data_IF_609048563658
#
_entry.id   IF_609048563658
#
_cell.length_a   1.000
_cell.length_b   1.000
_cell.length_c   1.000
_cell.angle_alpha   90.00
_cell.angle_beta   90.00
_cell.angle_gamma   90.00
#
_symmetry.space_group_name_H-M   'P 1'
#
loop_
_entity.id
_entity.type
_entity.pdbx_description
1 polymer ?
#
# COMPACT_ATOMS: atom_id res chain seq x y z
N UNK A 1 45.83 40.94 25.27
CA UNK A 1 44.51 40.33 25.23
C UNK A 1 43.96 40.14 23.88
N UNK A 2 43.90 40.97 22.99
CA UNK A 2 43.39 40.76 21.53
C UNK A 2 44.29 39.50 20.76
N UNK A 3 45.35 38.84 20.50
CA UNK A 3 46.17 37.63 20.29
C UNK A 3 45.02 36.11 21.01
N UNK A 4 45.32 36.13 22.22
CA UNK A 4 44.81 35.30 23.05
C UNK A 4 43.44 34.76 22.28
N UNK A 5 42.37 35.80 21.89
CA UNK A 5 41.15 35.63 21.66
C UNK A 5 40.86 35.19 20.04
N UNK A 6 41.98 35.07 19.15
CA UNK A 6 42.33 34.96 17.81
C UNK A 6 42.90 33.37 17.68
N UNK A 7 43.60 32.99 18.96
CA UNK A 7 43.60 31.48 18.56
C UNK A 7 42.75 30.38 19.25
N UNK A 8 41.99 31.30 20.21
CA UNK A 8 40.86 30.13 20.99
C UNK A 8 39.47 30.23 19.66
N UNK A 9 39.81 31.12 18.99
CA UNK A 9 39.01 30.96 17.70
C UNK A 9 39.40 29.99 16.34
N UNK A 10 40.70 30.18 16.27
CA UNK A 10 41.05 29.40 15.22
C UNK A 10 40.91 27.73 16.15
N UNK A 11 41.29 27.79 17.51
CA UNK A 11 41.35 26.14 17.78
C UNK A 11 39.93 26.03 17.79
N UNK A 12 39.07 26.84 18.41
CA UNK A 12 37.66 26.21 18.35
C UNK A 12 36.99 25.80 16.57
N UNK A 13 37.15 26.54 15.56
CA UNK A 13 37.07 26.01 14.11
C UNK A 13 37.61 24.90 13.90
N UNK A 14 38.90 24.64 14.19
CA UNK A 14 40.26 23.28 14.08
C UNK A 14 38.87 22.29 14.62
N UNK A 15 38.90 22.60 15.65
CA UNK A 15 38.05 21.29 16.42
C UNK A 15 36.66 21.20 16.14
N UNK A 16 36.29 22.55 15.26
CA UNK A 16 34.81 21.94 14.82
C UNK A 16 34.80 21.16 13.17
N UNK A 17 35.88 21.59 12.75
CA UNK A 17 36.17 20.60 11.40
C UNK A 17 36.47 19.11 11.62
N UNK A 18 37.26 19.18 12.59
CA UNK A 18 37.32 17.91 13.11
C UNK A 18 36.29 16.89 13.50
N UNK A 19 35.50 17.63 14.14
CA UNK A 19 33.82 16.61 14.52
C UNK A 19 33.69 16.48 13.35
N UNK A 20 32.77 17.82 12.53
CA UNK A 20 32.30 17.18 11.08
C UNK A 20 33.01 16.38 10.44
N UNK A 21 34.24 16.24 9.92
CA UNK A 21 35.32 14.89 9.53
C UNK A 21 34.76 13.63 9.95
N UNK A 22 34.70 13.82 11.29
CA UNK A 22 34.34 12.08 12.16
C UNK A 22 33.04 11.82 11.76
N UNK A 23 31.96 12.68 11.90
CA UNK A 23 30.95 12.73 11.54
C UNK A 23 30.58 12.40 10.12
N UNK A 24 31.06 12.66 9.14
CA UNK A 24 30.96 12.29 7.69
C UNK A 24 32.08 11.02 7.22
N UNK A 25 32.81 10.59 7.84
CA UNK A 25 33.49 9.07 7.79
C UNK A 25 32.96 8.29 8.42
N UNK A 26 32.03 8.66 9.62
CA UNK A 26 31.48 7.40 10.65
C UNK A 26 30.13 7.45 9.22
N UNK A 27 29.54 8.05 8.67
CA UNK A 27 28.78 8.62 7.98
C UNK A 27 28.54 7.45 6.43
N UNK A 28 29.47 7.65 6.17
CA UNK A 28 30.67 6.97 4.77
C UNK A 28 30.50 5.35 5.04
N UNK A 29 30.94 4.82 6.57
CA UNK A 29 31.69 4.01 6.90
C UNK A 29 30.30 3.23 7.27
N UNK A 30 29.15 3.98 8.12
CA UNK A 30 27.90 3.42 7.83
C UNK A 30 27.99 3.16 6.68
N UNK A 31 27.24 3.85 5.84
CA UNK A 31 27.27 3.67 4.07
C UNK A 31 27.43 2.44 3.76
N UNK A 32 29.10 2.38 3.05
CA UNK A 32 29.61 0.92 2.95
C UNK A 32 29.02 -0.56 3.46
N UNK A 33 29.03 -0.24 4.85
CA UNK A 33 28.80 -1.24 5.73
C UNK A 33 27.31 -1.58 5.27
N UNK A 34 26.21 -0.59 4.98
CA UNK A 34 25.00 -0.83 4.43
C UNK A 34 24.73 -1.80 3.21
N UNK A 35 25.56 -0.91 2.05
CA UNK A 35 25.64 -1.57 0.30
C UNK A 35 26.06 -2.94 0.78
N UNK A 36 27.21 -3.56 1.90
CA UNK A 36 27.71 -4.87 1.82
C UNK A 36 26.70 -5.69 2.09
N UNK A 37 25.69 -5.41 3.45
CA UNK A 37 24.70 -6.44 3.85
C UNK A 37 23.84 -6.39 2.65
N UNK A 38 23.79 -5.90 2.23
CA UNK A 38 22.76 -5.61 1.00
C UNK A 38 22.93 -6.31 -0.08
N UNK A 39 24.60 -6.62 -0.56
CA UNK A 39 25.17 -6.94 -1.55
C UNK A 39 24.62 -8.85 -1.08
N UNK A 40 24.99 -9.03 0.33
CA UNK A 40 25.25 -10.35 0.69
C UNK A 40 23.88 -11.46 1.34
N UNK A 41 22.84 -10.22 1.04
CA UNK A 41 21.25 -10.47 1.46
C UNK A 41 20.57 -10.46 -0.04
N UNK A 42 21.22 -10.14 -1.50
CA UNK A 42 20.30 -9.75 -2.43
C UNK A 42 19.83 -11.31 -2.95
N UNK A 43 20.66 -12.26 -2.87
CA UNK A 43 20.41 -13.56 -3.23
C UNK A 43 18.72 -14.44 -2.51
N UNK A 44 18.94 -14.03 -1.18
CA UNK A 44 18.03 -14.58 -0.37
C UNK A 44 16.49 -13.80 -0.44
N UNK A 45 16.99 -12.38 -0.29
CA UNK A 45 15.40 -11.51 0.04
C UNK A 45 14.74 -11.02 -1.43
N UNK A 46 15.87 -10.72 -2.12
CA UNK A 46 15.23 -10.27 -3.40
C UNK A 46 15.16 -8.65 -2.63
N UNK A 47 15.94 -7.35 -3.10
CA UNK A 47 15.34 -5.80 -2.84
C UNK A 47 14.48 -5.46 -3.83
N UNK A 48 13.02 -5.14 -3.32
CA UNK A 48 12.10 -4.58 -4.64
C UNK A 48 12.18 -2.88 -4.99
N UNK A 49 13.47 -2.45 -4.35
CA UNK A 49 13.91 -1.22 -5.02
C UNK A 49 15.34 -1.62 -6.04
N UNK A 50 15.43 -2.68 -6.41
CA UNK A 50 17.18 -3.26 -7.10
C UNK A 50 16.55 -3.09 -8.42
N UNK A 51 15.08 -3.42 -8.86
CA UNK A 51 14.60 -3.74 -9.99
C UNK A 51 14.06 -2.25 -11.08
N UNK A 52 14.96 -1.38 -10.58
CA UNK A 52 14.55 0.32 -11.50
C UNK A 52 14.12 -0.14 -12.65
N UNK A 53 14.98 -0.79 -13.58
CA UNK A 53 14.42 -1.11 -15.14
C UNK A 53 13.07 -1.37 -15.10
N UNK A 54 12.21 -2.06 -14.44
CA UNK A 54 10.53 -2.49 -14.83
C UNK A 54 10.05 -1.33 -13.94
N UNK A 55 10.55 0.12 -13.41
CA UNK A 55 9.66 0.78 -13.22
C UNK A 55 10.00 1.97 -13.89
N UNK A 56 11.26 2.10 -14.54
CA UNK A 56 11.30 3.24 -16.02
C UNK A 56 10.12 3.44 -16.91
N UNK A 57 9.31 2.69 -17.64
CA UNK A 57 8.73 3.04 -17.88
C UNK A 57 7.15 3.32 -17.46
N UNK A 58 6.74 3.08 -16.58
CA UNK A 58 5.69 3.81 -15.94
C UNK A 58 5.91 5.15 -15.58
N UNK A 59 7.46 4.82 -15.14
CA UNK A 59 8.02 6.42 -14.10
C UNK A 59 8.23 7.84 -15.43
N UNK A 60 8.12 7.46 -16.46
CA UNK A 60 8.65 8.03 -17.81
C UNK A 60 7.41 9.15 -17.56
N UNK A 61 6.31 8.39 -18.20
CA UNK A 61 4.86 9.36 -18.49
C UNK A 61 4.28 9.86 -17.15
N UNK A 62 4.81 9.57 -15.54
CA UNK A 62 4.31 10.02 -14.70
C UNK A 62 5.60 11.46 -14.45
N UNK A 63 6.88 11.27 -14.64
CA UNK A 63 7.81 12.30 -14.47
C UNK A 63 7.72 13.44 -15.11
N UNK A 64 7.04 13.66 -16.07
CA UNK A 64 6.05 15.10 -16.40
C UNK A 64 4.93 15.86 -16.13
N UNK A 65 4.38 14.82 -15.03
CA UNK A 65 2.92 15.70 -14.30
C UNK A 65 3.30 15.74 -13.10
N UNK A 66 3.85 14.76 -12.54
CA UNK A 66 4.36 15.17 -11.09
C UNK A 66 5.08 16.38 -10.68
N UNK A 67 5.90 17.01 -11.33
CA UNK A 67 6.25 18.24 -10.83
C UNK A 67 5.06 19.30 -10.57
N UNK A 68 4.22 18.81 -11.48
CA UNK A 68 3.06 19.92 -11.44
C UNK A 68 2.01 19.52 -10.36
N UNK A 69 1.65 18.31 -9.96
CA UNK A 69 1.06 17.60 -8.76
C UNK A 69 1.75 18.32 -7.17
N UNK A 70 2.82 18.18 -7.42
CA UNK A 70 3.62 18.25 -6.57
C UNK A 70 3.78 19.68 -6.06
N UNK A 71 3.49 20.56 -6.90
CA UNK A 71 3.63 22.40 -7.21
C UNK A 71 2.32 22.84 -6.30
N UNK A 72 1.36 21.95 -6.92
CA UNK A 72 -0.20 22.20 -6.65
C UNK A 72 -0.44 21.53 -5.28
N UNK A 73 -0.34 20.47 -5.02
CA UNK A 73 0.00 19.88 -3.54
C UNK A 73 0.19 20.69 -2.45
N UNK A 74 1.59 21.40 -2.95
CA UNK A 74 2.26 22.09 -1.76
C UNK A 74 1.92 23.26 -1.20
N UNK A 75 0.55 23.87 -2.07
CA UNK A 75 -0.08 24.89 -1.75
C UNK A 75 -1.85 24.74 -0.81
N UNK A 76 -1.59 23.44 -1.12
CA UNK A 76 -3.31 23.24 -0.66
C UNK A 76 -3.17 22.28 1.00
N UNK A 77 -4.45 22.47 1.74
CA UNK A 77 -4.46 22.19 2.90
C UNK A 77 -4.13 20.65 3.04
N UNK A 78 -3.50 19.92 4.53
CA UNK A 78 -4.17 18.94 5.01
C UNK A 78 -5.52 18.83 5.52
N UNK A 79 -5.67 17.39 4.96
CA UNK A 79 -7.17 17.38 4.99
C UNK A 79 -7.62 16.32 6.19
N UNK A 80 -6.35 15.17 6.80
CA UNK A 80 -6.46 14.10 7.63
C UNK A 80 -6.89 15.06 8.54
N UNK A 81 -7.88 14.49 9.96
CA UNK A 81 -8.49 14.91 11.02
C UNK A 81 -7.91 14.24 11.75
N UNK A 82 -8.47 12.20 11.55
CA UNK A 82 -8.05 11.80 12.60
C UNK A 82 -7.89 10.14 11.18
N UNK A 83 -6.69 9.00 12.18
CA UNK A 83 -7.22 8.02 11.99
C UNK A 83 -8.54 7.11 12.57
N UNK A 84 -8.96 6.34 11.44
CA UNK A 84 -10.41 5.62 11.89
C UNK A 84 -9.95 4.19 11.77
N UNK A 85 -9.38 3.40 11.48
CA UNK A 85 -9.08 2.15 10.98
C UNK A 85 -8.37 1.60 10.26
N UNK A 86 -7.56 0.58 10.30
CA UNK A 86 -6.17 -0.40 9.42
C UNK A 86 -6.76 -1.75 9.50
N UNK A 87 -6.74 -2.16 8.08
CA UNK A 87 -7.11 -3.85 8.34
C UNK A 87 -6.68 -4.29 9.12
N UNK A 88 -5.57 -4.70 9.33
CA UNK A 88 -4.62 -4.75 9.89
C UNK A 88 -3.31 -3.97 10.75
N UNK A 89 -2.32 -4.68 11.74
CA UNK A 89 -1.30 -3.96 12.27
C UNK A 89 -0.53 -4.94 12.44
N UNK A 90 0.77 -5.03 12.65
CA UNK A 90 1.83 -5.77 12.94
C UNK A 90 2.22 -5.69 14.58
N UNK A 91 2.11 -4.44 14.90
CA UNK A 91 2.72 -4.35 16.43
C UNK A 91 1.83 -3.06 16.91
N UNK A 92 1.19 -3.33 18.14
CA UNK A 92 0.82 -2.13 19.04
C UNK A 92 1.65 -0.73 18.79
N UNK A 93 2.75 -0.51 18.56
CA UNK A 93 3.54 0.85 18.35
C UNK A 93 3.89 0.86 16.68
N UNK A 94 2.97 0.30 16.05
CA UNK A 94 2.96 0.68 14.43
C UNK A 94 1.72 0.78 14.60
N UNK A 95 0.98 1.41 14.68
CA UNK A 95 -0.65 2.04 14.31
C UNK A 95 -0.34 2.85 13.32
N UNK A 96 -1.88 3.16 12.69
CA UNK A 96 -2.15 4.11 11.72
C UNK A 96 -1.75 5.62 11.87
N UNK A 97 -2.09 5.62 13.16
CA UNK A 97 -1.63 6.89 13.86
C UNK A 97 -0.19 7.50 13.51
N UNK A 98 0.65 7.05 13.43
CA UNK A 98 2.30 7.34 13.29
C UNK A 98 1.83 7.70 11.94
N UNK A 99 1.25 7.11 11.08
CA UNK A 99 1.48 8.75 9.79
C UNK A 99 1.46 9.64 9.18
N UNK A 100 0.45 10.11 10.56
CA UNK A 100 0.08 11.61 10.61
C UNK A 100 1.64 12.44 10.26
N UNK A 101 2.47 12.16 10.82
CA UNK A 101 3.57 12.60 10.99
C UNK A 101 4.30 12.59 10.16
N UNK A 102 5.57 13.52 9.13
CA UNK A 102 6.27 13.03 8.43
C UNK A 102 7.59 12.62 9.41
N UNK A 103 7.27 11.68 10.02
CA UNK A 103 8.43 11.93 11.56
C UNK A 103 9.01 10.28 11.23
N UNK A 104 10.22 9.43 11.67
CA UNK A 104 10.48 8.33 11.76
C UNK A 104 9.20 7.15 12.44
N UNK A 105 8.36 7.49 12.73
CA UNK A 105 6.82 6.30 13.28
C UNK A 105 6.68 6.06 11.77
N UNK A 106 5.81 4.65 12.02
CA UNK A 106 5.88 4.22 10.79
C UNK A 106 4.07 3.37 10.74
N UNK A 107 3.50 2.89 10.20
CA UNK A 107 2.26 2.07 10.22
C UNK A 107 2.94 0.64 9.59
N UNK A 108 2.65 -0.37 10.16
CA UNK A 108 2.55 -1.74 9.27
C UNK A 108 1.32 -2.72 8.98
N UNK A 109 1.45 -3.32 8.22
CA UNK A 109 0.08 -4.67 8.12
C UNK A 109 0.70 -5.70 8.79
N UNK A 110 0.01 -6.85 8.83
CA UNK A 110 0.67 -7.94 9.77
C UNK A 110 1.27 -8.43 8.45
N UNK A 111 2.17 -9.46 8.63
CA UNK A 111 3.06 -10.48 7.59
C UNK A 111 2.36 -11.43 6.94
N UNK A 112 2.22 -11.15 5.41
CA UNK A 112 1.51 -11.95 4.40
C UNK A 112 2.42 -13.31 4.32
N UNK A 113 2.00 -14.62 3.95
CA UNK A 113 3.06 -15.39 3.10
C UNK A 113 2.93 -14.91 1.05
N UNK A 114 2.11 -14.47 1.02
CA UNK A 114 1.72 -13.79 -0.29
C UNK A 114 1.79 -12.75 -0.33
N UNK A 115 2.56 -12.33 -2.13
CA UNK A 115 2.50 -10.83 -2.74
C UNK A 115 1.82 -10.16 -2.82
N UNK A 116 0.59 -11.06 -2.81
CA UNK A 116 -0.93 -10.44 -3.74
C UNK A 116 -1.89 -9.73 -2.61
N UNK A 117 -1.79 -9.96 -1.00
CA UNK A 117 -2.80 -9.57 -0.09
C UNK A 117 -2.69 -8.25 0.39
N UNK A 118 -4.11 -7.51 0.21
CA UNK A 118 -4.29 -5.64 -0.09
C UNK A 118 -4.28 -5.76 1.41
N UNK A 119 -4.41 -4.33 1.74
CA UNK A 119 -4.71 -3.43 2.91
C UNK A 119 -5.62 -2.48 2.65
N UNK A 120 -6.25 -2.11 4.07
CA UNK A 120 -6.60 -0.90 3.60
C UNK A 120 -6.92 0.23 5.01
N UNK A 121 -6.42 1.42 4.28
CA UNK A 121 -5.97 2.28 5.60
C UNK A 121 -7.45 3.77 5.19
N UNK A 122 -8.50 3.67 6.39
CA UNK A 122 -9.46 4.43 6.34
C UNK A 122 -9.11 5.56 7.30
N UNK A 123 -9.29 6.89 7.14
CA UNK A 123 -8.84 8.44 7.65
C UNK A 123 -10.73 9.12 7.40
N UNK A 124 -10.71 9.60 8.40
CA UNK A 124 -11.28 10.85 8.86
C UNK A 124 -10.80 12.59 8.04
N UNK A 125 -11.39 12.68 7.36
CA UNK A 125 -11.30 13.94 6.95
C UNK A 125 -11.39 15.16 7.82
N UNK A 126 -11.04 16.58 7.57
CA UNK A 126 -11.35 17.57 8.25
C UNK A 126 -12.76 17.97 7.93
N UNK A 127 -13.49 18.85 8.85
CA UNK A 127 -14.95 19.54 8.44
C UNK A 127 -16.05 18.42 8.13
N UNK A 128 -17.16 18.97 7.56
CA UNK A 128 -18.35 18.01 7.83
C UNK A 128 -18.13 17.84 6.68
N UNK A 129 -17.11 17.64 5.28
CA UNK A 129 -16.63 16.89 4.24
C UNK A 129 -15.87 17.80 3.22
N UNK A 130 -14.95 17.67 2.80
CA UNK A 130 -13.72 17.94 2.19
C UNK A 130 -13.53 17.37 0.61
N UNK A 131 -13.32 18.34 -0.27
CA UNK A 131 -12.79 18.36 -1.54
C UNK A 131 -11.16 17.70 -1.01
N UNK A 132 -11.33 16.53 -1.92
CA UNK A 132 -9.14 15.75 -1.84
C UNK A 132 -9.31 15.98 -3.44
N UNK A 133 -8.11 16.55 -4.02
CA UNK A 133 -7.46 16.51 -5.10
C UNK A 133 -6.46 15.95 -4.65
N UNK A 134 -5.16 15.46 -3.83
CA UNK A 134 -4.29 14.85 -4.33
C UNK A 134 -4.22 14.41 -2.87
N UNK A 135 -3.47 12.80 -3.02
CA UNK A 135 -2.91 12.35 -1.42
C UNK A 135 -1.67 12.18 -1.98
N UNK A 136 -0.76 12.04 -0.33
CA UNK A 136 0.65 11.88 -0.33
C UNK A 136 0.63 10.81 0.64
N UNK A 137 2.26 10.37 0.43
CA UNK A 137 2.63 8.92 0.91
C UNK A 137 3.90 9.03 0.78
N UNK A 138 4.17 8.60 1.85
CA UNK A 138 6.05 7.82 1.93
C UNK A 138 5.88 6.30 2.22
N UNK A 139 6.66 5.59 2.00
CA UNK A 139 7.25 3.96 2.06
C UNK A 139 7.88 4.43 3.31
N UNK A 140 7.78 3.71 4.19
CA UNK A 140 8.68 3.58 5.14
C UNK A 140 9.98 2.59 4.79
N UNK A 141 11.35 3.16 5.25
CA UNK A 141 12.64 2.24 5.10
C UNK A 141 12.84 1.71 6.68
N UNK A 142 12.91 0.96 6.27
CA UNK A 142 13.42 -0.04 7.98
C UNK A 142 15.05 0.16 8.05
N UNK A 143 15.81 1.26 9.14
CA UNK A 143 16.95 1.96 8.55
C UNK A 143 17.63 0.95 9.67
N UNK A 144 16.80 -0.22 11.15
CA UNK A 144 17.16 -0.72 11.40
C UNK A 144 17.59 -2.55 10.90
N UNK A 145 17.04 -2.91 9.50
CA UNK A 145 17.33 -3.71 8.92
C UNK A 145 18.50 -3.60 8.22
N UNK A 146 19.03 -4.94 8.40
CA UNK A 146 19.97 -5.33 7.17
C UNK A 146 19.27 -5.14 5.70
N UNK A 147 20.45 -3.80 4.86
CA UNK A 147 20.11 -3.84 3.26
C UNK A 147 18.84 -2.51 3.36
N UNK A 148 18.43 -2.03 4.50
CA UNK A 148 17.63 -0.72 4.52
C UNK A 148 16.52 -1.67 3.19
N UNK A 149 15.27 -1.98 3.91
CA UNK A 149 14.65 -2.52 2.79
C UNK A 149 13.52 -1.45 3.31
N UNK A 150 12.63 -1.07 1.83
CA UNK A 150 11.30 -0.34 1.84
C UNK A 150 10.21 -1.37 1.72
N UNK A 151 9.21 -1.15 2.32
CA UNK A 151 7.98 -1.74 2.48
C UNK A 151 7.21 -1.62 1.42
N UNK A 152 7.03 -0.98 0.13
CA UNK A 152 5.66 -0.51 -0.65
C UNK A 152 5.11 -1.48 -0.72
N UNK A 153 3.56 -1.13 -0.92
CA UNK A 153 2.53 -1.73 -1.71
C UNK A 153 3.03 -1.80 -3.14
N UNK A 154 2.65 -2.52 -3.59
CA UNK A 154 2.62 -2.74 -4.97
C UNK A 154 2.23 -1.43 -5.74
N UNK A 155 0.89 -1.26 -5.58
CA UNK A 155 -0.22 -0.16 -6.08
C UNK A 155 -1.25 1.05 -4.83
N UNK A 156 -1.90 1.38 -5.27
CA UNK A 156 -2.65 2.43 -4.19
C UNK A 156 -3.72 2.66 -5.21
N UNK A 157 -5.41 2.84 -4.62
CA UNK A 157 -6.06 3.35 -5.30
C UNK A 157 -6.95 3.99 -3.83
N UNK A 158 -7.59 5.46 -4.04
CA UNK A 158 -7.85 6.38 -2.99
C UNK A 158 -9.33 6.00 -3.81
N UNK A 159 -10.12 5.88 -2.43
CA UNK A 159 -11.53 5.51 -2.31
C UNK A 159 -12.09 7.03 -0.95
N UNK A 160 -12.96 7.56 -1.57
CA UNK A 160 -13.58 9.00 -1.11
C UNK A 160 -15.05 8.46 -0.67
N UNK A 161 -15.84 8.94 0.16
CA UNK A 161 -17.15 9.13 0.35
C UNK A 161 -17.65 9.71 1.66
N UNK A 162 -18.87 10.20 2.01
CA UNK A 162 -19.55 10.83 3.34
C UNK A 162 -20.21 9.60 4.16
N UNK A 163 -19.67 8.37 3.93
CA UNK A 163 -20.05 7.31 5.75
C UNK A 163 -18.76 6.37 5.04
N UNK A 164 -18.39 5.85 6.25
CA UNK A 164 -17.03 4.57 5.93
C UNK A 164 -18.00 3.50 5.19
N UNK A 165 -19.12 3.83 5.10
CA UNK A 165 -19.84 2.22 4.09
C UNK A 165 -20.03 2.80 3.11
N UNK A 166 -20.18 4.00 2.35
CA UNK A 166 -20.70 4.64 1.18
C UNK A 166 -19.24 5.01 0.40
N UNK A 167 -18.37 4.59 0.47
CA UNK A 167 -16.53 5.00 -0.54
C UNK A 167 -17.04 4.42 -1.84
N UNK A 168 -16.66 5.47 -2.61
CA UNK A 168 -16.32 5.06 -4.43
C UNK A 168 -14.70 5.54 -4.35
N UNK A 169 -14.52 5.12 -5.88
CA UNK A 169 -13.52 5.13 -6.17
C UNK A 169 -13.10 6.26 -6.76
N UNK A 170 -12.31 7.56 -6.30
CA UNK A 170 -11.93 8.83 -6.07
C UNK A 170 -10.66 9.31 -7.36
N UNK A 171 -10.05 7.79 -7.21
CA UNK A 171 -8.78 7.68 -8.22
C UNK A 171 -8.67 6.46 -8.86
N UNK A 172 -7.52 6.46 -10.29
CA UNK A 172 -7.47 4.83 -10.72
C UNK A 172 -6.59 4.16 -9.66
N UNK A 173 -6.11 2.53 -10.35
CA UNK A 173 -5.28 2.20 -9.43
C UNK A 173 -4.03 2.63 -10.30
N UNK A 174 -3.11 3.18 -8.66
CA UNK A 174 -2.24 3.84 -9.57
C UNK A 174 -0.66 3.11 -8.87
N UNK A 175 0.69 2.75 -9.51
CA UNK A 175 1.56 2.50 -9.06
C UNK A 175 2.60 3.34 -8.12
N UNK A 176 2.67 2.43 -6.73
CA UNK A 176 3.43 2.71 -5.81
C UNK A 176 5.26 2.65 -6.10
N UNK A 177 6.24 3.74 -6.19
CA UNK A 177 7.34 3.52 -6.31
C UNK A 177 7.81 3.13 -5.18
N UNK A 178 8.93 1.70 -5.39
CA UNK A 178 9.87 1.25 -3.87
C UNK A 178 10.57 2.45 -3.78
N UNK A 179 10.49 3.41 -2.87
CA UNK A 179 11.14 4.50 -2.71
C UNK A 179 10.59 5.24 -1.37
N UNK A 180 11.33 6.04 -0.37
CA UNK A 180 10.40 6.25 1.00
C UNK A 180 10.36 7.76 0.23
N UNK A 181 11.05 8.60 -0.71
CA UNK A 181 10.56 9.59 -0.92
C UNK A 181 9.03 9.78 -0.45
N UNK A 182 8.61 11.03 -0.44
CA UNK A 182 7.14 11.34 -0.93
C UNK A 182 7.02 11.37 -1.78
N UNK A 183 5.41 10.75 -2.16
CA UNK A 183 5.05 10.68 -4.28
C UNK A 183 3.50 11.20 -3.52
N UNK A 184 3.26 11.96 -4.89
CA UNK A 184 2.33 12.63 -4.63
C UNK A 184 1.08 11.78 -5.82
N UNK A 185 -0.06 11.46 -5.33
CA UNK A 185 -1.60 10.60 -6.30
C UNK A 185 -2.76 11.81 -6.20
N UNK A 186 -2.88 12.06 -7.39
CA UNK A 186 -3.87 13.08 -7.88
C UNK A 186 -5.60 12.03 -7.85
N UNK A 187 -6.44 12.72 -7.58
CA UNK A 187 -7.99 12.29 -7.74
C UNK A 187 -8.40 12.29 -8.81
N UNK A 188 -9.38 12.03 -9.55
CA UNK A 188 -10.38 12.35 -10.37
C UNK A 188 -10.71 13.91 -9.74
N UNK A 189 -10.96 14.66 -11.20
CA UNK A 189 -11.35 16.15 -10.91
C UNK A 189 -12.71 16.39 -10.28
N UNK A 190 -13.81 15.45 -10.98
CA UNK A 190 -15.14 15.18 -10.14
C UNK A 190 -14.93 14.47 -8.84
N UNK A 191 -13.61 13.72 -8.60
CA UNK A 191 -14.13 12.87 -6.96
C UNK A 191 -15.27 13.84 -5.98
N UNK A 192 -15.91 12.67 -5.68
CA UNK A 192 -16.79 13.50 -4.97
C UNK A 192 -16.44 14.19 -3.35
N UNK A 193 -17.15 14.62 -2.87
CA UNK A 193 -17.07 15.56 -1.47
C UNK A 193 -17.20 14.75 -0.73
N UNK A 194 -16.15 14.55 0.32
CA UNK A 194 -16.29 13.28 0.86
C UNK A 194 -15.58 13.84 2.61
N UNK A 195 -16.21 13.03 3.56
CA UNK A 195 -16.24 12.83 4.37
C UNK A 195 -14.80 12.08 5.31
N UNK A 196 -15.06 10.48 4.47
CA UNK A 196 -13.49 10.05 4.82
C UNK A 196 -13.39 9.41 3.63
N UNK A 197 -11.98 9.04 3.74
CA UNK A 197 -11.39 8.27 2.80
C UNK A 197 -10.36 7.47 3.28
N UNK A 198 -10.22 6.53 2.40
CA UNK A 198 -9.72 4.94 2.38
C UNK A 198 -8.75 5.13 1.43
N UNK A 199 -7.39 4.51 1.63
CA UNK A 199 -6.18 4.14 0.26
C UNK A 199 -6.65 2.47 0.73
N UNK A 200 -6.67 2.06 -0.38
CA UNK A 200 -6.57 0.67 -0.67
C UNK A 200 -5.38 0.46 -1.29
N UNK A 201 -4.10 -0.39 -0.60
CA UNK A 201 -3.26 -0.62 -0.94
C UNK A 201 -3.07 -2.48 -1.44
N UNK A 202 -2.54 -2.25 -3.07
CA UNK A 202 -2.71 -3.99 -3.44
C UNK A 202 -1.53 -3.95 -3.58
N UNK A 203 -1.48 -5.42 -3.03
CA UNK A 203 -0.17 -6.39 -2.47
C UNK A 203 1.37 -5.62 -2.32
N UNK A 204 2.26 -6.69 -1.98
CA UNK A 204 3.29 -6.63 -0.71
C UNK A 204 4.37 -6.73 -1.54
N UNK A 205 5.64 -6.00 -2.10
CA UNK A 205 6.82 -6.10 -2.90
C UNK A 205 7.57 -6.87 -1.87
N UNK A 206 8.41 -6.57 -0.92
CA UNK A 206 9.09 -6.54 0.16
C UNK A 206 8.95 -7.72 1.10
N UNK A 207 10.03 -8.65 1.48
CA UNK A 207 10.26 -9.67 2.24
C UNK A 207 10.54 -9.29 3.83
N UNK A 208 10.28 -9.23 4.96
CA UNK A 208 11.03 -9.14 6.02
C UNK A 208 11.76 -10.32 6.12
N UNK A 209 13.26 -10.00 6.66
CA UNK A 209 14.24 -11.20 7.15
C UNK A 209 13.76 -12.21 7.72
N UNK A 210 13.46 -11.86 9.23
CA UNK A 210 13.16 -12.22 10.22
C UNK A 210 12.00 -13.55 10.38
N UNK A 211 11.69 -12.93 9.25
CA UNK A 211 10.22 -14.42 9.24
C UNK A 211 9.80 -14.62 7.88
N UNK A 212 10.18 -14.03 6.76
CA UNK A 212 10.10 -14.43 5.11
C UNK A 212 8.90 -13.68 4.54
N UNK A 213 8.10 -13.55 5.45
CA UNK A 213 6.49 -12.95 5.34
C UNK A 213 7.08 -11.56 4.37
N UNK A 214 5.94 -11.04 3.67
CA UNK A 214 5.59 -9.75 3.04
C UNK A 214 5.03 -8.68 3.80
N UNK A 215 5.60 -7.51 3.98
CA UNK A 215 4.63 -6.37 4.51
C UNK A 215 4.89 -5.39 3.50
N UNK A 216 4.25 -4.42 4.04
CA UNK A 216 3.79 -2.71 3.39
C UNK A 216 3.96 -2.61 5.54
N UNK A 217 4.92 -1.26 4.89
CA UNK A 217 5.17 -0.10 6.13
C UNK A 217 5.03 1.46 5.32
N UNK A 218 4.12 2.37 5.87
CA UNK A 218 4.03 3.62 5.20
C UNK A 218 4.46 4.26 6.41
N UNK A 219 4.98 5.59 6.08
CA UNK A 219 5.70 6.40 7.30
C UNK A 219 4.85 7.48 7.12
N UNK A 220 4.30 7.96 6.56
CA UNK A 220 3.42 9.48 6.35
C UNK A 220 2.68 9.32 5.22
N UNK A 221 1.28 9.76 5.77
CA UNK A 221 -0.54 9.72 4.74
C UNK A 221 -0.70 11.30 4.78
N UNK A 222 -0.93 11.72 3.57
CA UNK A 222 -2.13 12.74 4.06
C UNK A 222 -2.71 13.13 2.40
N UNK A 223 -3.85 13.62 2.94
CA UNK A 223 -4.91 14.63 1.83
C UNK A 223 -4.75 15.41 1.86
N UNK A 224 -4.74 16.08 0.65
CA UNK A 224 -4.69 17.35 0.61
C UNK A 224 -5.86 18.36 -0.56
N UNK A 225 -6.39 19.54 -0.02
CA UNK A 225 -6.96 19.88 -0.83
C UNK A 225 -8.06 20.79 0.07
N UNK A 226 -9.31 20.74 -0.64
CA UNK A 226 -9.92 22.35 0.56
C UNK A 226 -11.40 21.45 1.43
N UNK A 227 -11.20 21.81 2.83
CA UNK A 227 -12.62 21.90 3.41
C UNK A 227 -13.97 22.21 3.23
N UNK A 228 -15.05 21.91 2.84
CA UNK A 228 -16.19 22.17 2.63
C UNK A 228 -16.67 22.90 3.83
N UNK A 229 -16.98 24.12 3.70
CA UNK A 229 -18.14 24.49 5.17
C UNK A 229 -19.55 24.07 5.16
N UNK A 230 -20.06 23.46 6.25
CA UNK A 230 -21.13 23.01 6.40
C UNK A 230 -21.95 24.24 5.85
N UNK A 231 -22.21 26.00 5.64
CA UNK A 231 -22.91 26.16 5.43
C UNK A 231 -23.28 25.90 3.93
N UNK A 232 -22.01 25.39 3.01
CA UNK A 232 -21.96 25.51 1.46
C UNK A 232 -22.98 24.22 1.33
N UNK A 233 -22.39 23.04 2.06
CA UNK A 233 -23.46 22.07 2.08
C UNK A 233 -24.77 22.02 2.06
N UNK A 234 -25.40 22.84 3.08
CA UNK A 234 -26.58 23.05 3.62
C UNK A 234 -27.34 23.79 2.11
N UNK A 235 -26.32 24.71 1.71
CA UNK A 235 -27.22 25.88 0.60
C UNK A 235 -27.38 24.46 -0.65
N UNK A 236 -25.96 23.59 -1.54
CA UNK A 236 -26.35 22.54 -2.22
C UNK A 236 -27.57 21.50 -1.57
N UNK A 237 -27.37 21.13 -0.03
CA UNK A 237 -28.88 20.36 -0.35
C UNK A 237 -30.20 21.17 -0.49
N UNK A 238 -29.89 22.08 0.21
CA UNK A 238 -31.47 23.48 -0.60
C UNK A 238 -32.33 23.25 -1.93
N UNK A 239 -30.76 23.59 -2.37
CA UNK A 239 -31.28 23.59 -4.05
C UNK A 239 -31.55 22.22 -4.59
N UNK A 240 -31.03 21.50 -4.13
CA UNK A 240 -30.94 19.89 -4.78
C UNK A 240 -32.85 19.50 -4.56
N UNK A 241 -33.36 19.71 -2.97
CA UNK A 241 -34.24 19.31 -2.32
C UNK A 241 -35.49 20.05 -3.37
N UNK A 242 -35.10 21.70 -3.75
CA UNK A 242 -36.21 22.64 -4.52
C UNK A 242 -36.30 22.06 -5.90
N UNK A 243 -35.79 21.29 -6.21
CA UNK A 243 -35.36 20.87 -7.54
C UNK A 243 -35.06 21.72 -8.57
N UNK A 244 -34.22 22.76 -7.62
CA UNK A 244 -33.35 23.66 -8.74
C UNK A 244 -32.36 23.39 -9.39
N UNK A 245 -31.85 21.92 -9.01
CA UNK A 245 -30.39 21.63 -9.75
C UNK A 245 -31.56 20.17 -9.81
N UNK A 246 -31.48 19.75 -11.24
CA UNK A 246 -32.00 18.87 -11.80
C UNK A 246 -30.31 17.70 -11.87
N UNK A 247 -30.27 17.20 -10.56
CA UNK A 247 -28.93 16.39 -11.26
C UNK A 247 -29.90 15.49 -11.90
N UNK A 248 -28.56 15.07 -13.71
CA UNK A 248 -28.87 13.84 -14.07
C UNK A 248 -29.22 12.48 -13.74
N UNK A 249 -30.75 12.49 -13.89
CA UNK A 249 -31.13 10.91 -13.66
C UNK A 249 -30.59 9.84 -14.40
N UNK A 250 -29.32 9.64 -15.04
CA UNK A 250 -28.70 9.06 -15.50
C UNK A 250 -27.57 8.59 -14.61
N UNK A 251 -27.65 8.05 -13.62
CA UNK A 251 -27.03 7.09 -12.33
C UNK A 251 -25.98 6.50 -13.23
N UNK A 252 -24.92 6.79 -13.05
CA UNK A 252 -23.49 5.62 -12.76
C UNK A 252 -23.83 4.57 -14.11
N UNK A 253 -23.97 4.87 -15.07
CA UNK A 253 -23.60 3.78 -16.49
C UNK A 253 -22.74 3.62 -16.54
N UNK A 254 -21.94 2.67 -16.89
CA UNK A 254 -20.48 2.31 -16.86
C UNK A 254 -20.46 2.97 -18.29
N UNK A 255 -19.53 3.83 -18.16
CA UNK A 255 -18.62 4.43 -19.55
C UNK A 255 -19.12 5.25 -19.27
N UNK A 256 -19.68 6.69 -18.93
CA UNK A 256 -20.19 7.96 -18.57
C UNK A 256 -19.45 8.69 -17.78
N UNK A 257 -18.50 9.62 -18.00
CA UNK A 257 -17.55 10.26 -17.37
C UNK A 257 -18.57 11.31 -16.66
N UNK A 258 -18.40 11.30 -15.27
CA UNK A 258 -18.27 12.92 -14.70
C UNK A 258 -18.25 14.21 -16.08
N UNK A 259 -17.43 14.33 -16.55
CA UNK A 259 -16.84 15.11 -17.69
C UNK A 259 -18.35 15.98 -18.41
N UNK A 260 -19.00 15.01 -18.45
CA UNK A 260 -20.19 15.26 -19.33
C UNK A 260 -21.65 16.18 -18.55
N UNK A 261 -21.47 15.75 -17.37
CA UNK A 261 -22.55 16.50 -16.25
C UNK A 261 -21.94 17.65 -16.08
N UNK A 262 -20.45 17.61 -15.85
CA UNK A 262 -19.81 19.24 -15.73
C UNK A 262 -19.99 19.83 -16.71
N UNK A 263 -19.94 19.65 -18.74
CA UNK A 263 -20.01 20.24 -19.39
C UNK A 263 -21.13 21.12 -19.46
N UNK A 264 -22.34 20.71 -19.10
CA UNK A 264 -23.55 20.61 -19.26
C UNK A 264 -23.46 21.71 -17.60
N UNK A 265 -23.38 21.77 -16.59
CA UNK A 265 -23.37 22.60 -15.72
C UNK A 265 -22.51 23.56 -16.14
N UNK A 266 -21.52 23.72 -16.76
CA UNK A 266 -20.54 25.22 -17.19
C UNK A 266 -21.87 25.66 -18.78
N UNK A 267 -22.66 24.77 -19.10
CA UNK A 267 -23.11 25.58 -20.14
C UNK A 267 -24.74 26.01 -19.35
N UNK A 268 -25.13 25.56 -18.05
CA UNK A 268 -26.05 26.33 -17.57
C UNK A 268 -25.68 27.32 -16.89
N UNK A 269 -24.24 28.26 -17.00
CA UNK A 269 -23.49 29.33 -16.09
C UNK A 269 -23.73 28.80 -14.68
N UNK A 270 -23.84 27.78 -13.88
CA UNK A 270 -23.38 27.43 -12.90
C UNK A 270 -21.75 27.66 -12.59
N UNK A 271 -20.84 28.07 -11.81
CA UNK A 271 -19.84 28.00 -11.68
C UNK A 271 -19.61 26.63 -11.75
N UNK A 272 -18.28 26.15 -12.04
CA UNK A 272 -17.53 24.62 -11.91
C UNK A 272 -17.58 23.95 -10.50
N UNK A 273 -17.39 24.86 -9.79
CA UNK A 273 -17.95 24.73 -8.17
C UNK A 273 -18.69 24.47 -7.68
N UNK A 274 -19.67 24.86 -8.34
CA UNK A 274 -21.11 24.77 -7.68
C UNK A 274 -22.19 23.81 -8.01
N UNK A 275 -21.46 22.64 -9.36
CA UNK A 275 -21.97 21.70 -10.08
C UNK A 275 -21.82 20.59 -9.12
N UNK A 276 -20.28 20.46 -9.23
CA UNK A 276 -20.06 19.37 -8.25
C UNK A 276 -20.24 19.01 -6.97
N UNK A 277 -20.53 20.17 -6.37
CA UNK A 277 -21.11 20.01 -4.96
C UNK A 277 -22.30 19.51 -4.60
N UNK A 278 -23.17 19.82 -5.40
CA UNK A 278 -24.46 19.25 -5.90
C UNK A 278 -24.46 17.71 -6.42
N UNK A 279 -24.02 17.40 -6.98
CA UNK A 279 -23.90 16.09 -7.29
C UNK A 279 -23.33 15.03 -6.34
N UNK A 280 -22.52 15.47 -4.99
CA UNK A 280 -21.96 14.52 -4.39
C UNK A 280 -23.31 14.24 -3.09
N UNK A 281 -24.31 15.06 -3.23
CA UNK A 281 -25.51 15.19 -2.09
C UNK A 281 -26.53 13.86 -1.89
N UNK A 282 -26.31 13.36 -3.11
CA UNK A 282 -27.69 12.50 -3.98
C UNK A 282 -27.43 11.16 -3.68
N UNK A 283 -27.27 10.47 -2.58
CA UNK A 283 -26.79 8.70 -2.65
C UNK A 283 -27.90 8.65 -2.07
N UNK A 284 -29.12 7.86 -2.65
CA UNK A 284 -30.21 6.76 -2.62
C UNK A 284 -29.44 5.47 -2.72
N UNK A 285 -29.44 4.86 -2.02
CA UNK A 285 -29.18 3.15 -1.58
C UNK A 285 -29.90 2.00 -2.77
N UNK A 286 -29.17 1.70 -3.79
CA UNK A 286 -29.75 0.55 -3.77
C UNK A 286 -28.84 -0.94 -3.21
N UNK A 287 -29.66 -1.79 -3.60
CA UNK A 287 -28.88 -3.11 -2.41
C UNK A 287 -27.91 -3.54 -2.93
N UNK A 288 -26.98 -3.89 -1.91
CA UNK A 288 -25.40 -4.73 -1.97
C UNK A 288 -25.66 -6.16 -2.47
N UNK A 289 -26.18 -6.72 -3.50
CA UNK A 289 -26.29 -7.95 -3.25
C UNK A 289 -25.69 -8.51 -4.90
N UNK A 290 -24.96 -7.60 -5.41
CA UNK A 290 -24.07 -8.12 -6.74
C UNK A 290 -22.47 -8.21 -6.34
N UNK A 291 -21.96 -7.93 -5.43
CA UNK A 291 -20.43 -8.31 -4.97
C UNK A 291 -20.50 -9.72 -3.66
N UNK A 292 -22.01 -10.14 -3.57
CA UNK A 292 -21.16 -11.82 -2.82
C UNK A 292 -21.03 -12.18 -4.17
N UNK A 293 -21.64 -12.48 -5.07
CA UNK A 293 -21.86 -13.77 -6.22
C UNK A 293 -20.06 -13.53 -6.96
N UNK A 294 -19.21 -13.00 -7.12
CA UNK A 294 -18.01 -12.87 -7.29
C UNK A 294 -17.07 -13.69 -5.98
N UNK A 295 -17.59 -13.51 -5.29
CA UNK A 295 -16.60 -14.71 -3.92
C UNK A 295 -16.54 -15.92 -4.13
N UNK A 296 -18.10 -16.52 -4.17
CA UNK A 296 -18.65 -17.78 -4.57
C UNK A 296 -17.94 -18.52 -5.84
N UNK A 297 -17.58 -17.37 -7.05
CA UNK A 297 -17.14 -18.03 -8.32
C UNK A 297 -15.77 -18.32 -7.68
N UNK A 298 -14.88 -17.63 -7.11
CA UNK A 298 -13.32 -17.77 -7.09
C UNK A 298 -13.13 -18.96 -6.05
N UNK A 299 -13.86 -19.52 -5.15
CA UNK A 299 -13.68 -20.32 -3.88
C UNK A 299 -14.36 -21.63 -4.90
N UNK A 300 -14.85 -21.61 -5.48
CA UNK A 300 -15.54 -22.81 -6.13
C UNK A 300 -14.21 -23.60 -7.48
N UNK A 301 -13.75 -22.41 -8.38
CA UNK A 301 -12.73 -22.78 -9.04
C UNK A 301 -11.50 -23.06 -8.76
N UNK A 302 -10.89 -22.82 -7.78
CA UNK A 302 -10.39 -23.43 -6.53
C UNK A 302 -10.33 -24.74 -5.95
N UNK A 303 -11.31 -24.87 -5.33
CA UNK A 303 -11.95 -26.27 -5.13
C UNK A 303 -11.41 -26.97 -6.20
N UNK A 304 -12.32 -27.03 -7.31
CA UNK A 304 -12.18 -28.24 -8.59
C UNK A 304 -10.65 -28.29 -9.18
N UNK A 305 -9.87 -27.18 -9.01
CA UNK A 305 -8.00 -27.37 -9.65
C UNK A 305 -8.18 -28.22 -8.68
N UNK A 306 -8.23 -28.16 -7.20
CA UNK A 306 -7.30 -28.74 -6.26
C UNK A 306 -7.78 -30.44 -6.22
N UNK A 307 -9.11 -30.63 -6.55
CA UNK A 307 -9.49 -32.16 -6.83
C UNK A 307 -8.77 -32.65 -8.12
N UNK A 308 -8.62 -31.90 -9.06
CA UNK A 308 -7.69 -32.66 -10.22
C UNK A 308 -6.80 -32.87 -10.13
N UNK A 309 -5.91 -32.56 -9.19
CA UNK A 309 -4.43 -32.49 -8.87
C UNK A 309 -4.58 -33.79 -7.98
N UNK A 310 -5.26 -34.04 -6.68
CA UNK A 310 -5.29 -35.26 -6.08
C UNK A 310 -5.75 -36.44 -7.20
N UNK A 311 -6.22 -36.53 -7.80
CA UNK A 311 -6.94 -37.39 -9.15
C UNK A 311 -5.53 -37.55 -9.56
N UNK A 312 -4.86 -36.96 -10.50
CA UNK A 312 -3.60 -37.10 -11.13
C UNK A 312 -2.82 -37.63 -10.14
N UNK A 313 -2.58 -37.48 -9.03
CA UNK A 313 -1.54 -38.22 -8.00
C UNK A 313 -2.04 -39.11 -7.54
N UNK A 314 -3.15 -39.99 -7.72
CA UNK A 314 -3.52 -41.31 -7.72
C UNK A 314 -3.60 -42.08 -9.10
N UNK A 315 -3.31 -41.17 -9.74
CA UNK A 315 -3.08 -42.62 -11.54
C UNK A 315 -1.70 -42.96 -11.25
N UNK A 316 -0.76 -41.43 -10.96
CA UNK A 316 0.43 -41.92 -10.70
C UNK A 316 1.18 -43.27 -9.72
N UNK A 317 0.28 -43.04 -8.94
CA UNK A 317 0.69 -44.02 -7.72
C UNK A 317 0.49 -45.44 -7.87
N UNK A 318 -0.33 -45.58 -9.16
CA UNK A 318 -0.64 -47.25 -9.20
C UNK A 318 -0.31 -47.98 -10.17
N UNK A 319 1.12 -47.40 -11.00
CA UNK A 319 1.60 -48.22 -12.01
C UNK A 319 2.88 -48.61 -11.92
N UNK A 320 2.83 -48.55 -10.66
CA UNK A 320 5.04 -49.40 -10.05
C UNK A 320 4.75 -50.59 -9.54
N UNK A 321 3.97 -51.26 -9.69
CA UNK A 321 3.94 -52.56 -8.72
C UNK A 321 3.58 -53.93 -9.99
N UNK A 322 4.65 -54.61 -10.75
CA UNK A 322 3.99 -55.50 -11.27
C UNK A 322 5.57 -55.76 -12.87
N UNK A 323 6.66 -56.75 -11.55
CA UNK A 323 7.23 -57.65 -12.71
C UNK A 323 8.48 -58.05 -11.74
N UNK A 324 8.66 -59.48 -11.54
CA UNK A 324 9.77 -59.80 -11.22
C UNK A 324 9.37 -61.18 -10.08
N UNK A 325 8.72 -62.31 -10.80
CA UNK A 325 8.44 -63.53 -10.06
C UNK A 325 8.91 -64.61 -10.51
N UNK A 326 9.78 -65.80 -11.17
CA UNK A 326 10.38 -67.17 -10.82
C UNK A 326 11.62 -67.46 -11.45
N UNK A 327 12.32 -67.84 -9.68
CA UNK A 327 12.52 -69.48 -10.53
C UNK A 327 13.26 -69.88 -9.33
N UNK A 328 12.33 -71.11 -9.06
CA UNK A 328 13.20 -72.38 -8.92
C UNK A 328 13.91 -72.66 -6.83
N UNK A 329 13.58 -73.51 -6.84
CA UNK A 329 13.70 -74.29 -5.41
C UNK A 329 15.02 -75.18 -5.69
N UNK A 330 16.26 -75.35 -4.20
CA UNK A 330 16.33 -76.63 -4.20
C UNK A 330 16.52 -76.50 -2.72
N UNK A 331 16.13 -77.28 -1.66
CA UNK A 331 16.67 -78.75 -0.89
C UNK A 331 18.27 -78.30 0.20
N UNK A 332 17.14 -78.38 1.86
CA UNK A 332 18.79 -78.09 2.45
C UNK A 332 18.24 -77.90 3.85
N UNK A 333 18.09 -78.96 4.35
CA UNK A 333 18.51 -79.31 5.70
C UNK A 333 19.21 -78.55 7.15
N UNK A 334 18.96 -78.18 8.11
CA UNK A 334 19.90 -78.64 9.51
C UNK A 334 20.24 -77.25 9.94
N UNK A 335 20.23 -77.64 11.75
CA UNK A 335 20.64 -77.30 12.74
C UNK A 335 20.58 -75.32 13.17
N UNK A 336 20.24 -75.90 14.48
CA UNK A 336 20.23 -74.88 16.01
C UNK A 336 21.26 -73.99 15.94
N UNK A 337 20.53 -73.16 16.59
CA UNK A 337 21.35 -72.70 18.01
C UNK A 337 21.34 -71.12 17.77
N UNK A 338 21.94 -70.38 19.09
CA UNK A 338 21.04 -69.59 19.89
C UNK A 338 21.08 -68.13 20.30
N UNK A 339 19.79 -67.71 21.01
CA UNK A 339 20.18 -66.85 21.85
C UNK A 339 21.24 -65.95 22.37
N UNK A 340 21.37 -64.61 22.29
CA UNK A 340 21.92 -63.48 23.35
C UNK A 340 20.98 -62.53 23.02
N UNK A 341 20.67 -62.06 24.30
CA UNK A 341 20.05 -60.58 24.37
C UNK A 341 21.28 -59.56 25.29
N UNK A 342 21.40 -58.53 25.24
CA UNK A 342 21.62 -57.42 26.26
C UNK A 342 21.35 -55.93 25.44
N UNK A 343 20.69 -55.07 26.59
CA UNK A 343 20.56 -54.85 27.94
C UNK A 343 20.98 -53.31 28.16
N UNK A 344 20.94 -52.67 28.36
CA UNK A 344 21.31 -50.98 28.73
C UNK A 344 21.60 -50.13 27.81
N UNK A 345 21.17 -48.78 28.36
CA UNK A 345 21.07 -47.97 29.39
C UNK A 345 20.08 -46.69 29.33
#
# INVERSE_FOLDING_TARGET
>A
MHGAMQDQQRQQQQAEQQRQQQQEQQRMFRQRLKQHHRQQLQHVLGFCDDNAARMYEVEEAFRQVRGLWEAEASSLMPLIASPAHASSTDNEQQTIDNMLHNDRRFWSSTGSPTQVADEGLLFELAGPAARVAYVQLAVYRAFYQAGYPVFPPMQVQVWVGPTQRQLVPGSPVMHVQATDALQTFALYPDAPVARFLQLRLYGKLQRQQEDMRFYIALRYVAALGEAVPAAQLAAAAALLRAGAVQLPLWGWLPGHSCCSALAHAAQQGLQLRDAALGAAAGGRLLPMQLQQQRRHGVDEVVVRQQQQQQQQQQQQGSSSGGAGSELAAAVGSSSRGPVVGFGGR
#
